data_IF_953935831649
#
_entry.id   IF_953935831649
#
_cell.length_a   1.000
_cell.length_b   1.000
_cell.length_c   1.000
_cell.angle_alpha   90.00
_cell.angle_beta   90.00
_cell.angle_gamma   90.00
#
_symmetry.space_group_name_H-M   'P 1'
#
loop_
_entity.id
_entity.type
_entity.pdbx_description
1 polymer ?
#
# COMPACT_ATOMS: atom_id res chain seq x y z
N UNK A 1 27.79 -3.57 29.09
CA UNK A 1 27.14 -4.92 28.82
C UNK A 1 26.27 -4.64 27.96
N UNK A 2 26.31 -5.61 26.63
CA UNK A 2 25.37 -5.30 25.42
C UNK A 2 24.22 -5.86 25.99
N UNK A 3 22.65 -4.96 26.11
CA UNK A 3 21.46 -4.93 26.19
C UNK A 3 21.09 -5.60 24.64
N UNK A 4 21.07 -6.86 24.37
CA UNK A 4 20.10 -7.33 23.24
C UNK A 4 18.46 -6.83 23.16
N UNK A 5 18.10 -5.95 22.32
CA UNK A 5 16.82 -5.61 22.07
C UNK A 5 15.99 -6.84 21.23
N UNK A 6 15.39 -7.02 22.42
CA UNK A 6 14.43 -8.61 21.59
C UNK A 6 13.41 -7.96 21.00
N UNK A 7 13.85 -8.03 19.46
CA UNK A 7 12.52 -8.22 18.28
C UNK A 7 11.48 -9.07 19.21
N UNK A 8 10.24 -8.63 18.72
CA UNK A 8 9.47 -9.60 19.50
C UNK A 8 9.32 -10.49 18.58
N UNK A 9 9.46 -11.73 19.43
CA UNK A 9 8.86 -12.79 18.99
C UNK A 9 8.07 -13.74 18.04
N UNK A 10 6.58 -13.01 18.15
CA UNK A 10 5.46 -13.12 17.58
C UNK A 10 5.44 -13.39 16.24
N UNK A 11 5.68 -12.62 15.23
CA UNK A 11 5.91 -12.32 14.31
C UNK A 11 6.04 -13.34 13.14
N UNK A 12 7.03 -14.13 12.76
CA UNK A 12 7.73 -15.28 11.87
C UNK A 12 7.07 -16.44 12.35
N UNK A 13 6.35 -16.85 13.84
CA UNK A 13 6.04 -17.92 13.97
C UNK A 13 4.37 -17.52 13.72
N UNK A 14 3.57 -16.73 13.53
CA UNK A 14 2.37 -16.37 12.80
C UNK A 14 1.97 -16.63 11.46
N UNK A 15 3.41 -16.08 11.01
CA UNK A 15 3.11 -16.23 9.35
C UNK A 15 3.43 -17.72 8.77
N UNK A 16 4.87 -18.70 9.21
CA UNK A 16 5.00 -19.98 8.98
C UNK A 16 3.78 -20.80 9.72
N UNK A 17 2.59 -20.38 10.64
CA UNK A 17 1.35 -21.02 10.99
C UNK A 17 0.57 -20.90 9.70
N UNK A 18 0.37 -19.63 9.69
CA UNK A 18 -0.46 -19.36 8.81
C UNK A 18 -0.59 -19.88 7.29
N UNK A 19 0.80 -20.17 6.66
CA UNK A 19 1.06 -20.64 5.43
C UNK A 19 1.33 -21.87 5.46
N UNK A 20 1.37 -22.78 6.45
CA UNK A 20 0.57 -24.57 6.91
C UNK A 20 -0.62 -23.93 6.72
N UNK A 21 -1.12 -23.40 7.18
CA UNK A 21 -3.08 -23.66 7.64
C UNK A 21 -3.20 -23.33 5.94
N UNK A 22 -2.96 -22.43 5.24
CA UNK A 22 -3.16 -21.97 3.91
C UNK A 22 -3.13 -23.53 2.73
N UNK A 23 -1.85 -24.07 3.07
CA UNK A 23 -1.62 -25.60 2.28
C UNK A 23 -2.28 -26.94 2.95
N UNK A 24 -3.04 -26.84 4.12
CA UNK A 24 -3.75 -27.83 4.30
C UNK A 24 -5.08 -27.82 4.14
N UNK A 25 -6.01 -26.63 4.08
CA UNK A 25 -7.16 -26.36 3.28
C UNK A 25 -7.36 -26.44 1.88
N UNK A 26 -6.13 -26.04 1.56
CA UNK A 26 -5.88 -26.03 -0.33
C UNK A 26 -5.90 -27.47 -0.55
N UNK A 27 -5.25 -28.59 0.17
CA UNK A 27 -5.02 -30.02 0.15
C UNK A 27 -6.15 -30.73 0.33
N UNK A 28 -6.97 -30.34 1.45
CA UNK A 28 -8.59 -30.70 1.75
C UNK A 28 -9.22 -30.34 0.74
N UNK A 29 -9.48 -29.23 -0.39
CA UNK A 29 -9.90 -28.54 -0.99
C UNK A 29 -9.72 -29.74 -2.31
N UNK A 30 -8.66 -29.48 -2.91
CA UNK A 30 -7.90 -30.85 -4.08
C UNK A 30 -8.47 -32.18 -3.98
N UNK A 31 -8.53 -32.43 -2.48
CA UNK A 31 -8.74 -34.21 -2.21
C UNK A 31 -10.46 -33.96 -2.72
N UNK A 32 -11.06 -32.95 -2.51
CA UNK A 32 -12.90 -32.71 -2.58
C UNK A 32 -13.47 -33.44 -4.09
N UNK A 33 -12.83 -33.13 -4.89
CA UNK A 33 -13.34 -33.45 -6.25
C UNK A 33 -13.38 -35.19 -6.82
N UNK A 34 -14.74 -35.41 -6.82
CA UNK A 34 -15.09 -36.83 -7.61
C UNK A 34 -14.76 -37.84 -6.69
N UNK A 35 -15.40 -39.00 -6.46
CA UNK A 35 -15.97 -40.42 -7.15
C UNK A 35 -16.96 -40.59 -8.46
N UNK A 36 -16.30 -41.12 -9.44
CA UNK A 36 -17.17 -42.05 -10.19
C UNK A 36 -18.03 -43.11 -9.71
N UNK A 37 -19.46 -43.52 -9.99
CA UNK A 37 -20.26 -44.27 -9.58
C UNK A 37 -19.29 -45.70 -10.51
N UNK A 38 -19.23 -46.87 -9.58
CA UNK A 38 -19.87 -48.10 -10.18
C UNK A 38 -20.88 -49.04 -8.65
N UNK A 39 -21.53 -49.90 -9.49
CA UNK A 39 -22.53 -50.60 -8.62
C UNK A 39 -21.78 -52.09 -8.19
N UNK A 40 -22.31 -52.46 -7.21
CA UNK A 40 -23.01 -54.15 -7.02
C UNK A 40 -22.26 -55.38 -6.02
N UNK A 41 -23.00 -55.66 -5.56
CA UNK A 41 -22.94 -56.97 -4.41
C UNK A 41 -21.95 -57.47 -3.62
N UNK A 42 -22.41 -57.86 -2.05
CA UNK A 42 -22.78 -59.13 -1.15
C UNK A 42 -21.65 -59.30 -0.40
N UNK A 43 -21.75 -59.43 0.41
CA UNK A 43 -22.07 -60.39 1.94
C UNK A 43 -20.66 -60.61 2.59
N UNK A 44 -20.96 -60.63 3.89
CA UNK A 44 -20.46 -61.46 4.47
C UNK A 44 -19.44 -61.33 6.56
N UNK A 45 -20.41 -61.18 6.91
CA UNK A 45 -19.90 -61.44 8.65
C UNK A 45 -18.63 -60.59 9.65
N UNK A 46 -19.03 -60.75 10.88
CA UNK A 46 -18.05 -60.38 11.75
C UNK A 46 -17.70 -62.01 12.57
N UNK A 47 -16.82 -61.85 13.44
CA UNK A 47 -16.61 -60.56 14.67
C UNK A 47 -14.92 -60.87 14.75
N UNK A 48 -14.96 -59.45 15.81
CA UNK A 48 -13.51 -59.12 16.69
C UNK A 48 -12.56 -60.28 17.02
N UNK A 49 -11.70 -60.01 17.87
CA UNK A 49 -11.35 -59.03 18.75
C UNK A 49 -9.84 -58.91 19.31
N UNK A 50 -9.80 -57.24 19.99
CA UNK A 50 -8.43 -57.05 21.30
C UNK A 50 -6.84 -57.01 20.87
N UNK A 51 -5.92 -55.93 20.84
CA UNK A 51 -5.94 -55.44 21.91
C UNK A 51 -5.15 -54.13 21.61
N UNK A 52 -5.72 -53.42 22.46
CA UNK A 52 -4.75 -52.46 23.38
C UNK A 52 -3.36 -51.36 23.02
N UNK A 53 -3.63 -50.07 23.70
CA UNK A 53 -2.35 -48.87 24.01
C UNK A 53 -2.14 -47.97 22.81
N UNK A 54 -1.67 -46.58 23.13
CA UNK A 54 -1.92 -46.03 24.13
C UNK A 54 -1.92 -44.22 24.22
N UNK A 55 -2.80 -43.75 25.02
CA UNK A 55 -2.61 -42.12 25.07
C UNK A 55 -2.02 -42.13 25.91
N UNK A 56 -0.96 -40.71 26.14
CA UNK A 56 -0.39 -40.25 26.95
C UNK A 56 -0.43 -38.63 26.57
N UNK A 57 0.00 -37.70 26.94
CA UNK A 57 -0.44 -36.89 28.31
C UNK A 57 -0.96 -35.66 28.11
N UNK A 58 -1.78 -34.75 28.95
CA UNK A 58 -1.63 -33.38 28.56
C UNK A 58 -0.68 -32.50 29.55
N UNK A 59 0.44 -31.60 29.51
CA UNK A 59 0.95 -30.84 30.81
C UNK A 59 0.62 -29.33 30.24
N UNK A 60 -0.43 -28.82 31.25
CA UNK A 60 -0.35 -27.32 31.43
C UNK A 60 0.64 -26.62 32.16
N UNK A 61 1.05 -25.13 31.29
CA UNK A 61 1.61 -23.92 31.96
C UNK A 61 0.33 -23.29 31.76
N UNK A 62 0.40 -22.60 32.97
CA UNK A 62 -0.08 -21.53 33.45
C UNK A 62 -0.19 -20.20 32.62
N UNK A 63 -1.38 -19.65 32.78
CA UNK A 63 -1.91 -18.31 32.47
C UNK A 63 -1.33 -17.56 33.75
N UNK A 64 -0.19 -15.78 33.29
CA UNK A 64 -0.30 -15.29 34.08
C UNK A 64 -0.25 -14.16 33.13
N UNK A 65 -1.60 -12.82 33.42
CA UNK A 65 -1.61 -11.71 32.69
C UNK A 65 -0.11 -10.58 33.37
N UNK A 66 0.06 -9.61 32.60
CA UNK A 66 0.44 -8.68 33.22
C UNK A 66 0.67 -7.53 32.02
N UNK A 67 -0.47 -6.78 32.53
CA UNK A 67 -0.37 -5.10 31.75
C UNK A 67 0.65 -4.59 33.12
N UNK A 68 2.28 -4.48 32.18
CA UNK A 68 2.89 -3.56 32.81
C UNK A 68 4.43 -3.45 31.76
N UNK A 69 4.28 -3.70 30.67
CA UNK A 69 5.51 -3.58 29.70
C UNK A 69 5.23 -2.11 29.05
N UNK A 70 4.09 -1.47 29.08
CA UNK A 70 3.83 -0.49 27.90
C UNK A 70 4.66 1.73 28.40
N UNK A 71 5.55 1.05 29.44
CA UNK A 71 5.91 3.07 29.82
C UNK A 71 7.36 2.90 29.88
N UNK A 72 8.05 1.96 29.47
CA UNK A 72 9.62 1.96 29.36
C UNK A 72 10.11 2.39 27.79
N UNK A 73 9.44 1.77 26.73
CA UNK A 73 9.40 2.04 24.88
C UNK A 73 9.60 3.61 24.94
N UNK A 74 8.90 3.88 25.26
CA UNK A 74 8.79 5.63 25.26
C UNK A 74 9.89 6.79 25.76
N UNK A 75 10.41 6.13 26.54
CA UNK A 75 11.96 6.82 27.24
C UNK A 75 13.28 7.39 26.53
N UNK A 76 13.60 6.17 25.92
CA UNK A 76 14.47 5.83 24.91
C UNK A 76 14.85 7.02 23.84
N UNK A 77 13.55 6.98 22.77
CA UNK A 77 13.68 7.18 21.70
C UNK A 77 13.58 8.84 21.82
N UNK A 78 13.38 9.62 22.87
CA UNK A 78 13.39 11.23 22.99
C UNK A 78 14.61 11.67 24.12
N UNK A 79 15.41 10.60 24.37
CA UNK A 79 17.03 10.85 24.61
C UNK A 79 17.64 10.81 23.48
N UNK A 80 17.57 10.41 22.61
CA UNK A 80 18.49 10.39 21.64
C UNK A 80 18.34 11.66 20.34
N UNK A 81 17.39 12.11 20.77
CA UNK A 81 17.21 13.48 19.98
C UNK A 81 17.36 14.91 20.86
N UNK A 82 17.96 14.71 21.83
CA UNK A 82 18.57 15.92 22.78
C UNK A 82 19.50 16.41 22.69
N UNK A 83 20.66 15.48 22.40
CA UNK A 83 21.93 15.71 22.54
C UNK A 83 22.43 15.77 20.75
N UNK A 84 22.36 17.10 20.00
CA UNK A 84 22.83 17.60 19.24
C UNK A 84 22.73 19.46 19.11
N UNK A 85 23.15 20.20 20.74
CA UNK A 85 22.97 21.70 20.60
C UNK A 85 24.00 22.33 19.52
N UNK A 86 24.05 23.03 19.15
CA UNK A 86 24.31 24.54 18.90
C UNK A 86 26.10 24.99 19.28
N UNK A 87 27.13 25.17 18.35
CA UNK A 87 27.59 26.58 18.18
C UNK A 87 27.62 27.29 16.62
N UNK A 88 27.03 28.28 16.98
CA UNK A 88 27.80 29.41 15.98
C UNK A 88 29.45 29.77 15.89
N UNK A 89 30.12 30.55 14.96
CA UNK A 89 29.88 31.22 13.85
C UNK A 89 30.52 31.65 12.98
N UNK A 90 30.55 32.73 12.41
CA UNK A 90 31.43 33.64 11.79
C UNK A 90 32.52 33.15 10.04
N UNK A 91 31.88 33.78 9.42
CA UNK A 91 32.90 34.81 8.39
C UNK A 91 31.84 34.86 7.24
N UNK A 92 32.06 36.07 7.08
CA UNK A 92 31.46 36.96 5.43
C UNK A 92 32.58 36.55 4.53
N UNK A 93 32.30 36.42 3.42
CA UNK A 93 33.31 36.91 1.83
C UNK A 93 32.70 37.18 0.95
N UNK A 94 31.94 38.52 0.56
CA UNK A 94 31.92 38.85 -0.47
C UNK A 94 33.01 38.70 -2.01
N UNK A 95 32.34 38.35 -2.84
CA UNK A 95 33.25 38.41 -4.46
C UNK A 95 32.31 39.20 -5.56
N UNK A 96 33.10 40.21 -5.23
CA UNK A 96 32.56 40.79 -6.94
C UNK A 96 33.08 39.97 -8.05
N UNK A 97 31.90 40.27 -9.22
CA UNK A 97 32.23 40.15 -10.20
C UNK A 97 31.40 41.29 -11.26
N UNK A 98 32.23 42.79 -11.57
CA UNK A 98 31.49 43.32 -13.02
C UNK A 98 31.67 42.64 -14.29
N UNK A 99 30.67 42.45 -15.16
CA UNK A 99 30.69 42.62 -16.46
C UNK A 99 29.75 43.13 -17.27
N UNK A 100 29.04 44.24 -17.91
CA UNK A 100 29.14 44.49 -19.15
C UNK A 100 27.39 44.30 -19.30
N UNK A 101 26.21 45.15 -19.31
CA UNK A 101 25.48 44.88 -19.80
C UNK A 101 25.73 45.93 -21.18
N UNK A 102 24.73 44.96 -22.67
CA UNK A 102 24.55 45.40 -23.94
C UNK A 102 23.22 45.33 -24.23
N UNK A 103 22.51 46.69 -24.10
CA UNK A 103 21.09 46.54 -24.06
C UNK A 103 20.59 46.54 -25.95
N UNK A 104 19.93 46.14 -25.93
CA UNK A 104 18.49 46.32 -27.16
C UNK A 104 17.26 46.76 -26.88
N UNK A 105 16.77 47.97 -26.33
CA UNK A 105 15.22 48.50 -26.13
C UNK A 105 14.66 48.47 -27.19
N UNK A 106 12.88 47.45 -27.48
CA UNK A 106 12.12 48.14 -27.84
C UNK A 106 10.88 48.31 -27.50
N UNK A 107 10.13 49.35 -26.95
CA UNK A 107 8.96 49.52 -26.64
C UNK A 107 7.79 48.69 -27.44
N UNK A 108 7.27 48.32 -26.57
CA UNK A 108 5.30 48.47 -26.58
C UNK A 108 4.78 48.31 -25.67
N UNK A 109 4.17 49.42 -24.63
CA UNK A 109 3.10 49.39 -23.96
C UNK A 109 1.70 49.65 -24.87
N UNK A 110 0.84 48.53 -24.34
CA UNK A 110 -0.54 48.97 -24.63
C UNK A 110 -1.49 48.32 -23.70
N UNK A 111 -1.87 49.68 -23.08
CA UNK A 111 -3.02 49.69 -21.85
C UNK A 111 -4.96 50.10 -22.01
N UNK A 112 -5.15 48.70 -21.86
CA UNK A 112 -6.78 49.55 -22.40
C UNK A 112 -7.43 48.43 -21.46
N UNK A 113 -7.43 49.44 -20.09
CA UNK A 113 -8.58 49.53 -19.08
C UNK A 113 -9.82 50.21 -20.21
N UNK A 114 -11.17 49.08 -20.32
CA UNK A 114 -12.36 49.05 -21.07
C UNK A 114 -13.51 48.77 -19.60
N UNK A 115 -13.80 49.42 -18.80
CA UNK A 115 -15.28 49.08 -18.00
C UNK A 115 -16.13 49.30 -18.72
N UNK A 116 -16.74 48.30 -18.89
CA UNK A 116 -18.24 48.04 -19.40
C UNK A 116 -19.16 47.26 -18.69
N UNK A 117 -19.92 47.81 -17.85
CA UNK A 117 -20.91 47.21 -16.72
C UNK A 117 -21.93 46.17 -17.90
N UNK A 118 -22.07 45.47 -18.37
CA UNK A 118 -22.79 44.26 -18.82
C UNK A 118 -23.38 43.44 -18.31
N UNK A 119 -24.41 43.51 -17.39
CA UNK A 119 -25.29 42.52 -16.75
C UNK A 119 -25.84 41.77 -17.44
N UNK A 120 -25.12 40.18 -17.70
CA UNK A 120 -25.04 39.00 -18.65
C UNK A 120 -24.64 37.74 -17.82
N UNK A 121 -26.14 37.16 -17.23
CA UNK A 121 -26.18 36.36 -16.60
C UNK A 121 -24.96 34.91 -16.93
N UNK A 122 -24.08 34.96 -16.55
CA UNK A 122 -23.58 33.59 -16.65
C UNK A 122 -23.60 32.57 -15.85
N UNK A 123 -25.29 31.28 -16.64
CA UNK A 123 -25.19 30.22 -16.31
C UNK A 123 -23.52 29.64 -15.51
N UNK A 124 -23.67 29.63 -14.41
CA UNK A 124 -22.03 29.26 -13.62
C UNK A 124 -21.59 27.77 -13.96
N UNK A 125 -20.90 27.85 -15.13
CA UNK A 125 -20.21 26.07 -15.29
C UNK A 125 -19.41 26.24 -14.28
N UNK A 126 -19.55 25.00 -13.60
CA UNK A 126 -18.96 24.82 -12.71
C UNK A 126 -17.14 24.66 -12.46
N UNK A 127 -16.37 25.86 -12.12
CA UNK A 127 -14.85 26.40 -12.33
C UNK A 127 -14.32 25.47 -11.76
N UNK A 128 -13.38 24.70 -12.40
CA UNK A 128 -12.60 23.37 -12.09
C UNK A 128 -11.72 24.83 -11.24
N UNK A 129 -10.82 24.42 -9.81
CA UNK A 129 -10.43 24.51 -9.08
C UNK A 129 -8.75 24.20 -9.82
N UNK A 130 -7.94 25.29 -9.57
CA UNK A 130 -6.37 25.40 -9.99
C UNK A 130 -5.70 25.00 -8.54
N UNK A 131 -5.13 23.11 -8.27
CA UNK A 131 -4.44 22.94 -7.36
C UNK A 131 -3.19 23.01 -7.20
N UNK A 132 -2.53 23.61 -8.67
CA UNK A 132 -1.75 23.79 -8.70
C UNK A 132 -0.71 24.76 -8.07
N UNK A 133 -1.82 25.99 -8.08
CA UNK A 133 -1.68 27.17 -7.35
C UNK A 133 -1.16 28.08 -6.33
N UNK A 134 -0.45 26.72 -5.25
CA UNK A 134 -0.23 27.05 -4.15
C UNK A 134 1.58 26.80 -4.10
N UNK A 135 2.66 27.97 -4.71
CA UNK A 135 4.10 27.68 -4.76
C UNK A 135 4.29 27.80 -3.48
N UNK A 136 3.67 27.32 -2.20
CA UNK A 136 4.67 27.64 -0.85
C UNK A 136 5.67 26.15 -0.96
N UNK A 137 5.40 25.01 -1.54
CA UNK A 137 5.77 23.58 -1.01
C UNK A 137 7.16 23.88 -2.42
N UNK A 138 7.85 23.49 -2.60
CA UNK A 138 8.78 23.26 -3.32
C UNK A 138 8.62 21.84 -3.90
N UNK A 139 7.90 20.95 -2.93
CA UNK A 139 7.99 19.31 -3.22
C UNK A 139 7.07 19.16 -4.03
N UNK A 140 5.71 19.69 -4.34
CA UNK A 140 4.66 20.12 -5.47
C UNK A 140 5.15 19.82 -6.56
N UNK A 141 6.21 20.65 -6.78
CA UNK A 141 7.03 20.63 -8.29
C UNK A 141 5.66 21.33 -9.37
N UNK A 142 4.84 22.54 -9.19
CA UNK A 142 3.71 22.99 -9.59
C UNK A 142 3.72 22.93 -11.12
N UNK A 143 4.86 23.68 -11.49
CA UNK A 143 5.26 23.79 -12.99
C UNK A 143 5.51 22.82 -13.84
N UNK A 144 5.84 21.43 -12.97
CA UNK A 144 6.42 20.32 -13.79
C UNK A 144 5.30 19.05 -13.88
N UNK A 145 3.97 19.52 -12.88
CA UNK A 145 3.40 18.47 -12.14
C UNK A 145 2.21 17.71 -13.35
N UNK A 146 2.17 19.01 -14.14
CA UNK A 146 1.10 17.94 -15.34
C UNK A 146 2.05 17.23 -16.44
N UNK A 147 3.30 17.45 -16.63
CA UNK A 147 4.33 16.95 -17.39
C UNK A 147 4.61 15.22 -16.40
N UNK A 148 4.98 15.33 -15.04
CA UNK A 148 5.18 14.40 -14.08
C UNK A 148 3.89 14.21 -14.37
N UNK A 149 2.54 13.87 -13.87
CA UNK A 149 1.43 13.06 -13.97
C UNK A 149 1.17 12.51 -15.33
N UNK A 150 1.45 13.10 -16.27
CA UNK A 150 1.66 12.99 -17.60
C UNK A 150 2.10 11.35 -18.04
N UNK A 151 3.34 11.73 -17.41
CA UNK A 151 4.41 10.56 -17.71
C UNK A 151 4.27 9.17 -16.96
N UNK A 152 3.58 9.67 -15.57
CA UNK A 152 3.11 8.44 -14.66
C UNK A 152 2.15 7.51 -14.95
N UNK A 153 1.03 8.28 -15.91
CA UNK A 153 -0.24 8.04 -16.86
C UNK A 153 0.59 6.67 -17.67
N UNK A 154 1.40 7.68 -18.33
CA UNK A 154 2.34 6.59 -19.69
C UNK A 154 2.92 4.81 -19.09
N UNK A 155 3.66 5.44 -18.07
CA UNK A 155 4.48 4.28 -16.96
C UNK A 155 3.74 3.23 -16.47
N UNK A 156 2.20 3.75 -16.09
CA UNK A 156 1.48 2.74 -15.10
C UNK A 156 1.22 1.82 -16.37
N UNK A 157 1.16 2.00 -17.48
CA UNK A 157 0.51 0.66 -19.03
C UNK A 157 1.97 0.15 -19.14
N UNK A 158 2.96 0.04 -18.83
CA UNK A 158 4.33 -0.49 -19.46
C UNK A 158 4.86 -1.27 -18.93
N UNK A 159 4.62 -1.37 -17.11
CA UNK A 159 5.29 -2.05 -16.56
C UNK A 159 4.20 -2.91 -15.00
N UNK A 160 2.95 -3.46 -15.49
CA UNK A 160 2.47 -4.14 -15.14
C UNK A 160 2.13 -5.71 -14.86
N UNK A 161 2.37 -6.67 -13.58
CA UNK A 161 2.18 -7.88 -14.20
C UNK A 161 0.53 -8.46 -14.51
N UNK A 162 0.82 -9.33 -15.03
CA UNK A 162 -0.58 -9.57 -16.17
C UNK A 162 -1.17 -10.55 -15.33
N UNK A 163 -2.90 -9.92 -14.52
CA UNK A 163 -3.39 -10.51 -14.20
C UNK A 163 -3.89 -11.89 -13.49
N UNK A 164 -3.31 -13.16 -14.32
CA UNK A 164 -3.21 -14.04 -14.60
C UNK A 164 -2.01 -15.04 -14.14
N UNK A 165 -0.52 -14.35 -13.69
CA UNK A 165 0.27 -15.03 -13.64
C UNK A 165 0.16 -16.10 -12.24
N UNK A 166 -0.79 -15.89 -11.72
CA UNK A 166 -0.37 -17.04 -10.34
C UNK A 166 -0.68 -18.73 -10.74
N UNK A 167 -1.78 -18.00 -11.99
CA UNK A 167 -2.15 -19.84 -12.36
C UNK A 167 -1.36 -20.05 -13.68
N UNK A 168 -1.07 -18.92 -14.37
CA UNK A 168 0.01 -19.36 -15.69
C UNK A 168 1.54 -19.62 -15.00
N UNK A 169 1.52 -19.20 -14.41
CA UNK A 169 3.43 -18.76 -13.70
C UNK A 169 3.37 -20.01 -12.46
N UNK A 170 2.72 -20.18 -11.63
CA UNK A 170 3.44 -20.59 -10.40
C UNK A 170 2.57 -21.69 -10.34
N UNK A 171 3.33 -22.49 -9.87
CA UNK A 171 2.85 -24.47 -9.93
C UNK A 171 2.46 -23.90 -8.40
N UNK A 172 3.53 -23.54 -7.37
CA UNK A 172 3.41 -24.18 -5.74
C UNK A 172 2.91 -22.85 -4.96
N UNK A 173 3.02 -21.70 -5.33
CA UNK A 173 2.68 -20.62 -4.75
C UNK A 173 1.13 -20.15 -4.80
N UNK A 174 0.48 -19.89 -4.53
CA UNK A 174 -1.24 -19.67 -4.76
C UNK A 174 -1.05 -17.95 -4.10
N UNK A 175 -2.31 -17.50 -4.49
CA UNK A 175 -2.75 -15.85 -4.52
C UNK A 175 -3.21 -16.12 -2.94
N UNK A 176 -3.03 -16.82 -2.18
CA UNK A 176 -3.84 -16.76 -1.00
C UNK A 176 -2.18 -16.98 0.13
N UNK A 177 -1.58 -17.77 -0.28
CA UNK A 177 0.31 -17.43 0.47
C UNK A 177 0.85 -15.97 -0.08
N UNK A 178 0.26 -15.33 -1.35
CA UNK A 178 0.90 -14.17 -1.49
C UNK A 178 -0.15 -13.01 -0.51
N UNK A 179 -1.39 -12.96 -0.24
CA UNK A 179 -2.00 -12.23 0.48
C UNK A 179 -1.46 -12.45 1.97
N UNK A 180 -1.02 -13.78 2.38
CA UNK A 180 -0.12 -14.41 4.02
C UNK A 180 0.74 -13.46 4.08
N UNK A 181 1.78 -13.51 2.49
CA UNK A 181 3.21 -12.36 2.89
C UNK A 181 3.00 -10.86 2.67
N UNK A 182 2.16 -10.38 1.95
CA UNK A 182 1.61 -9.27 2.00
C UNK A 182 1.03 -8.61 3.49
N UNK A 183 0.42 -9.37 3.72
CA UNK A 183 -0.42 -9.40 5.55
C UNK A 183 1.10 -9.03 6.20
N UNK A 184 1.49 -10.34 6.47
CA UNK A 184 3.03 -10.39 7.14
C UNK A 184 3.95 -8.57 7.22
N UNK A 185 3.91 -8.49 5.58
CA UNK A 185 4.64 -7.83 5.47
C UNK A 185 4.29 -6.19 5.54
N UNK A 186 2.60 -5.61 5.88
CA UNK A 186 2.19 -4.76 6.51
C UNK A 186 2.89 -4.57 8.08
N UNK A 187 2.42 -5.70 8.72
CA UNK A 187 3.37 -5.91 10.28
C UNK A 187 4.76 -5.00 10.40
N UNK A 188 5.42 -5.69 9.43
CA UNK A 188 6.86 -5.42 9.11
C UNK A 188 7.36 -3.63 9.01
N UNK A 189 6.29 -3.46 8.46
CA UNK A 189 6.89 -2.09 7.35
C UNK A 189 6.12 -1.39 8.74
N UNK A 190 5.20 -1.59 9.79
CA UNK A 190 5.00 -0.47 10.67
C UNK A 190 6.10 -1.00 12.05
N UNK A 191 6.59 -1.82 12.04
CA UNK A 191 7.43 -2.33 13.14
C UNK A 191 8.50 -1.53 12.90
N UNK A 192 9.16 -1.29 11.66
CA UNK A 192 10.17 -0.76 11.35
C UNK A 192 9.69 0.37 10.52
N UNK A 193 8.76 1.19 10.84
CA UNK A 193 8.37 3.01 10.81
C UNK A 193 8.74 3.38 8.92
N UNK A 194 8.43 2.44 8.33
CA UNK A 194 8.88 2.66 6.25
C UNK A 194 7.45 3.37 6.03
N UNK A 195 8.17 4.16 4.99
CA UNK A 195 7.21 4.78 4.43
C UNK A 195 6.55 3.58 3.61
N UNK A 196 4.86 4.38 3.44
CA UNK A 196 4.24 3.68 2.69
C UNK A 196 4.69 3.46 1.37
N UNK A 197 5.34 4.24 0.65
CA UNK A 197 5.95 4.05 -0.85
C UNK A 197 6.28 2.77 -1.16
N UNK A 198 7.49 2.60 -0.12
CA UNK A 198 8.25 1.41 0.11
C UNK A 198 7.36 -0.08 0.51
N UNK A 199 6.44 -0.17 1.03
CA UNK A 199 5.49 -1.26 1.26
C UNK A 199 4.92 -1.39 -0.50
N UNK A 200 4.29 -0.48 -0.76
CA UNK A 200 3.77 -0.61 -2.25
C UNK A 200 4.66 -1.31 -3.31
N UNK A 201 5.98 -0.11 -3.59
CA UNK A 201 7.06 -0.61 -4.08
C UNK A 201 7.21 -2.63 -4.30
N UNK A 202 7.88 -2.79 -2.69
CA UNK A 202 7.67 -3.69 -2.10
C UNK A 202 6.80 -4.84 -2.92
N UNK A 203 5.38 -4.56 -2.75
CA UNK A 203 4.66 -5.46 -3.17
C UNK A 203 4.67 -5.71 -5.29
N UNK A 204 4.86 -4.87 -5.43
CA UNK A 204 5.10 -4.62 -7.26
C UNK A 204 5.95 -5.66 -7.10
N UNK A 205 7.13 -5.31 -6.75
CA UNK A 205 8.64 -6.25 -6.91
C UNK A 205 8.09 -7.56 -6.72
N UNK A 206 7.46 -7.78 -5.47
CA UNK A 206 7.00 -9.33 -5.26
C UNK A 206 6.46 -9.76 -6.74
N UNK A 207 4.98 -9.17 -7.20
CA UNK A 207 3.87 -9.71 -8.24
C UNK A 207 5.14 -9.58 -9.55
N UNK A 208 5.50 -8.73 -10.10
CA UNK A 208 6.60 -8.35 -11.19
C UNK A 208 7.72 -10.36 -11.08
N UNK A 209 8.17 -10.31 -9.97
CA UNK A 209 9.03 -11.39 -9.92
C UNK A 209 8.51 -12.84 -10.24
N UNK A 210 7.18 -12.93 -9.11
CA UNK A 210 6.50 -14.04 -9.82
C UNK A 210 5.86 -14.04 -10.97
N UNK A 211 5.46 -12.76 -11.27
CA UNK A 211 4.82 -12.74 -13.11
C UNK A 211 6.21 -13.90 -13.95
N UNK A 212 7.29 -13.81 -14.39
CA UNK A 212 8.46 -14.21 -14.47
C UNK A 212 9.13 -15.37 -14.23
N UNK A 213 8.98 -15.46 -13.17
CA UNK A 213 9.96 -16.71 -12.40
C UNK A 213 8.72 -17.51 -11.37
N UNK A 214 9.04 -18.80 -11.11
CA UNK A 214 8.72 -19.64 -10.74
C UNK A 214 9.25 -19.72 -9.50
N UNK A 215 8.62 -19.70 -8.40
CA UNK A 215 9.05 -19.60 -6.75
C UNK A 215 8.28 -20.79 -5.96
N UNK A 216 9.55 -21.61 -5.05
CA UNK A 216 8.89 -22.12 -4.30
C UNK A 216 8.41 -21.86 -3.45
N UNK A 217 7.21 -22.72 -2.36
CA UNK A 217 6.51 -21.68 -1.50
C UNK A 217 7.50 -21.57 -0.66
N UNK A 218 8.39 -22.20 -0.28
CA UNK A 218 9.59 -22.62 0.86
C UNK A 218 10.69 -21.03 0.76
N UNK A 219 10.36 -20.69 -0.31
CA UNK A 219 11.60 -19.01 -0.52
C UNK A 219 10.68 -18.34 -1.07
N UNK A 220 9.20 -17.89 -0.55
CA UNK A 220 8.28 -16.79 -0.72
C UNK A 220 8.45 -15.88 0.19
N UNK A 221 9.00 -16.37 1.45
CA UNK A 221 8.98 -14.94 2.32
C UNK A 221 10.77 -14.89 2.39
N UNK A 222 11.83 -15.62 1.72
CA UNK A 222 13.13 -14.94 1.36
C UNK A 222 12.81 -14.23 0.08
N UNK A 223 11.93 -13.63 -0.71
CA UNK A 223 11.23 -13.46 -1.57
C UNK A 223 11.15 -11.87 -1.72
N UNK A 224 9.86 -12.14 -0.40
CA UNK A 224 8.95 -11.04 0.33
C UNK A 224 10.29 -9.96 0.92
N UNK A 225 11.14 -10.33 1.63
CA UNK A 225 12.04 -9.66 2.31
C UNK A 225 12.66 -9.28 1.74
N UNK A 226 13.54 -9.63 0.78
CA UNK A 226 14.75 -9.09 -0.20
C UNK A 226 14.27 -8.23 -0.82
N UNK A 227 12.56 -8.84 -1.62
CA UNK A 227 11.65 -7.64 -2.15
C UNK A 227 11.82 -6.18 -1.24
N UNK A 228 11.20 -6.37 0.00
CA UNK A 228 11.58 -5.09 0.51
C UNK A 228 12.95 -4.87 1.18
N UNK A 229 14.30 -5.09 1.20
CA UNK A 229 14.96 -4.58 1.17
C UNK A 229 15.42 -3.39 -0.10
N UNK A 230 15.03 -3.96 -1.27
CA UNK A 230 15.30 -3.38 -2.51
C UNK A 230 14.30 -1.88 -2.35
N UNK A 231 12.96 -2.12 -2.05
CA UNK A 231 12.35 -1.01 -2.24
C UNK A 231 12.92 -0.17 -0.82
N UNK A 232 13.10 -0.70 0.11
CA UNK A 232 13.83 0.25 1.27
C UNK A 232 15.10 1.17 0.84
N UNK A 233 15.77 0.24 0.23
CA UNK A 233 16.92 0.76 -0.26
C UNK A 233 16.91 2.12 -1.60
N UNK A 234 15.80 2.09 -1.99
CA UNK A 234 15.04 3.35 -2.91
C UNK A 234 14.59 3.87 -2.81
N UNK A 235 13.46 4.06 -1.29
CA UNK A 235 12.36 5.23 -1.26
C UNK A 235 12.53 5.51 0.45
N UNK A 236 13.83 4.82 1.22
CA UNK A 236 13.70 4.98 2.75
C UNK A 236 15.10 5.99 2.23
N UNK A 237 15.40 7.53 3.60
CA UNK A 237 16.54 8.22 3.14
C UNK A 237 17.40 7.39 4.44
N UNK A 238 17.01 6.34 5.04
CA UNK A 238 17.76 5.73 5.91
C UNK A 238 17.14 4.05 6.00
N UNK A 239 17.77 3.40 4.81
CA UNK A 239 17.32 2.00 4.72
C UNK A 239 17.95 1.13 5.96
N UNK A 240 17.08 0.27 6.03
CA UNK A 240 17.74 -0.72 7.35
C UNK A 240 18.42 -1.79 6.13
N UNK A 241 19.52 -2.40 7.55
CA UNK A 241 21.12 -3.40 6.81
C UNK A 241 20.15 -4.61 6.47
N UNK A 242 20.98 -5.28 5.46
CA UNK A 242 20.63 -6.87 5.16
C UNK A 242 20.37 -7.64 6.53
N UNK A 243 21.00 -7.38 7.47
CA UNK A 243 21.06 -8.53 8.99
C UNK A 243 20.00 -7.99 9.59
N UNK A 244 19.19 -6.89 9.48
CA UNK A 244 17.62 -6.43 9.87
C UNK A 244 16.87 -7.49 9.18
N UNK A 245 16.63 -7.43 7.74
CA UNK A 245 16.07 -8.25 7.14
C UNK A 245 16.11 -9.59 7.45
N UNK A 246 17.79 -9.96 8.13
CA UNK A 246 17.61 -11.59 8.68
C UNK A 246 16.98 -11.57 10.07
N UNK A 247 17.16 -11.06 10.37
CA UNK A 247 16.32 -10.79 11.67
C UNK A 247 15.25 -10.37 12.02
N UNK A 248 14.63 -10.00 10.87
CA UNK A 248 12.76 -10.15 10.48
C UNK A 248 12.17 -11.36 10.34
N UNK A 249 13.29 -12.05 9.78
CA UNK A 249 13.37 -13.45 9.68
C UNK A 249 12.96 -14.71 10.55
N UNK A 250 13.35 -14.27 12.11
CA UNK A 250 13.89 -15.19 12.72
C UNK A 250 15.25 -15.45 12.30
N UNK A 251 15.84 -15.02 11.83
CA UNK A 251 17.02 -15.66 10.67
C UNK A 251 16.87 -16.96 10.15
N UNK A 252 15.77 -17.05 9.47
CA UNK A 252 15.72 -18.65 8.84
C UNK A 252 16.06 -18.57 7.79
N UNK A 253 16.89 -17.25 6.97
CA UNK A 253 17.66 -17.09 6.06
C UNK A 253 19.16 -16.14 6.39
N UNK A 254 19.68 -16.92 5.90
CA UNK A 254 21.21 -15.83 5.95
C UNK A 254 21.24 -14.62 4.97
N UNK A 255 22.46 -13.82 5.47
CA UNK A 255 22.58 -12.97 4.56
C UNK A 255 23.21 -13.21 3.40
N UNK A 256 24.43 -14.14 2.78
CA UNK A 256 24.30 -14.75 1.93
C UNK A 256 22.81 -14.95 0.84
N UNK A 257 21.90 -15.57 1.48
CA UNK A 257 20.97 -16.00 0.64
C UNK A 257 19.68 -15.13 0.29
N UNK A 258 20.06 -13.74 1.22
CA UNK A 258 19.25 -12.44 1.04
C UNK A 258 19.90 -11.94 -0.21
N UNK A 259 21.55 -11.67 0.16
CA UNK A 259 22.22 -11.09 -1.21
C UNK A 259 21.99 -11.84 -2.63
N UNK A 260 21.57 -13.20 -2.58
CA UNK A 260 21.59 -13.92 -3.38
C UNK A 260 20.40 -13.56 -4.55
N UNK A 261 19.32 -13.82 -3.64
CA UNK A 261 17.67 -13.07 -4.38
C UNK A 261 17.74 -11.89 -4.60
N UNK A 262 18.52 -10.98 -3.50
CA UNK A 262 18.94 -9.50 -4.22
C UNK A 262 19.29 -9.30 -6.04
N UNK A 263 20.54 -10.03 -6.02
CA UNK A 263 20.89 -9.95 -7.63
C UNK A 263 20.07 -10.74 -8.30
N UNK A 264 19.40 -11.64 -8.39
CA UNK A 264 18.24 -12.53 -8.39
C UNK A 264 16.71 -11.30 -9.38
N UNK A 265 16.61 -10.51 -8.31
CA UNK A 265 15.51 -10.10 -8.32
C UNK A 265 16.11 -8.93 -9.58
N UNK A 266 16.91 -7.96 -8.96
CA UNK A 266 17.51 -6.94 -9.73
C UNK A 266 17.51 -7.07 -11.12
N UNK A 267 18.17 -8.33 -11.58
CA UNK A 267 18.79 -8.95 -12.63
C UNK A 267 17.36 -8.90 -13.28
N UNK A 268 16.48 -9.58 -12.67
CA UNK A 268 14.87 -9.85 -13.35
C UNK A 268 13.98 -8.57 -13.84
N UNK A 269 14.50 -7.45 -13.39
CA UNK A 269 13.88 -6.16 -13.50
C UNK A 269 15.30 -5.15 -14.25
N UNK A 270 16.04 -5.49 -15.00
CA UNK A 270 17.14 -5.33 -15.21
C UNK A 270 17.38 -3.64 -14.97
N UNK A 271 17.71 -3.77 -13.33
CA UNK A 271 17.69 -2.15 -12.83
C UNK A 271 16.41 -1.36 -12.61
N UNK A 272 15.21 -1.86 -13.47
CA UNK A 272 14.22 -0.79 -14.07
C UNK A 272 13.51 -1.24 -12.76
N UNK A 273 13.63 -0.68 -11.33
CA UNK A 273 12.77 -1.32 -10.24
C UNK A 273 11.57 -0.32 -10.32
N UNK A 274 11.57 0.98 -10.52
CA UNK A 274 10.64 2.13 -10.20
C UNK A 274 9.46 2.21 -11.67
N UNK A 275 8.21 2.26 -10.77
CA UNK A 275 6.93 1.97 -11.41
C UNK A 275 6.27 2.71 -10.53
N UNK A 276 5.40 3.32 -11.09
CA UNK A 276 3.84 4.65 -10.97
C UNK A 276 2.85 3.71 -9.48
N UNK A 277 2.52 3.85 -8.39
CA UNK A 277 2.18 2.77 -7.79
C UNK A 277 0.94 3.73 -7.38
N UNK A 278 -0.69 2.87 -6.38
CA UNK A 278 -1.42 3.40 -6.52
C UNK A 278 -1.52 4.68 -5.18
N UNK A 279 -0.40 4.95 -4.84
CA UNK A 279 0.08 5.52 -3.55
C UNK A 279 0.60 7.24 -4.33
N UNK A 280 1.47 6.75 -5.24
CA UNK A 280 1.86 8.17 -6.11
C UNK A 280 0.59 8.96 -6.98
N UNK A 281 -0.67 8.33 -7.48
CA UNK A 281 -1.72 9.43 -7.59
C UNK A 281 -2.75 9.78 -6.80
N UNK A 282 -2.38 8.62 -5.29
CA UNK A 282 -3.53 8.95 -4.37
C UNK A 282 -3.01 10.64 -4.02
N UNK A 283 -1.51 10.86 -3.57
CA UNK A 283 -1.46 12.38 -3.40
C UNK A 283 -2.17 13.19 -4.15
N UNK A 284 -1.80 13.65 -5.51
CA UNK A 284 -2.69 14.21 -6.03
C UNK A 284 -4.22 14.73 -6.04
N UNK A 285 -4.45 12.94 -6.48
CA UNK A 285 -6.18 13.11 -6.01
C UNK A 285 -7.09 13.50 -4.62
N UNK A 286 -6.25 13.22 -3.52
CA UNK A 286 -6.58 14.14 -2.07
C UNK A 286 -6.08 15.27 -2.25
N UNK A 287 -5.62 16.01 -2.59
CA UNK A 287 -4.92 17.11 -2.91
C UNK A 287 -6.89 17.77 -3.53
N UNK A 288 -6.75 17.39 -5.35
CA UNK A 288 -8.11 17.62 -5.79
C UNK A 288 -9.10 17.41 -5.03
N UNK A 289 -9.27 16.38 -4.42
CA UNK A 289 -10.50 16.38 -3.63
C UNK A 289 -11.03 17.18 -2.15
N UNK A 290 -9.99 17.76 -1.75
CA UNK A 290 -9.53 18.18 -0.28
C UNK A 290 -10.28 20.04 -0.40
N UNK A 291 -9.61 20.60 -1.58
CA UNK A 291 -9.65 21.84 -2.12
C UNK A 291 -11.05 21.93 -2.89
N UNK A 292 -11.60 21.02 -3.32
CA UNK A 292 -12.67 21.01 -4.05
C UNK A 292 -14.41 21.29 -3.09
N UNK A 293 -13.88 20.88 -1.85
CA UNK A 293 -15.04 21.18 -0.62
C UNK A 293 -14.28 21.76 0.43
N UNK A 294 -14.91 22.79 0.92
CA UNK A 294 -14.59 23.56 2.03
C UNK A 294 -14.64 22.40 3.20
N UNK A 295 -16.00 21.75 3.75
CA UNK A 295 -16.25 20.41 4.88
C UNK A 295 -14.84 19.49 4.90
N UNK A 296 -14.43 18.80 3.51
CA UNK A 296 -13.48 18.12 3.62
C UNK A 296 -12.29 18.26 3.77
N UNK A 297 -12.18 20.07 3.20
CA UNK A 297 -10.88 20.68 3.69
C UNK A 297 -10.47 20.44 5.28
N UNK A 298 -11.80 20.42 6.21
CA UNK A 298 -11.69 20.23 7.56
C UNK A 298 -11.39 18.79 7.76
N UNK A 299 -11.72 18.02 7.29
CA UNK A 299 -11.97 16.50 7.38
C UNK A 299 -10.35 15.83 6.75
N UNK A 300 -9.39 17.02 6.25
CA UNK A 300 -8.46 16.22 5.49
C UNK A 300 -7.80 15.49 5.54
N UNK A 301 -7.18 15.21 6.94
CA UNK A 301 -6.50 13.80 7.77
C UNK A 301 -7.54 12.69 7.70
N UNK A 302 -8.91 13.01 7.67
CA UNK A 302 -9.85 11.49 8.06
C UNK A 302 -10.06 11.40 6.22
N UNK A 303 -10.05 11.72 5.49
CA UNK A 303 -10.58 11.63 4.15
C UNK A 303 -8.50 10.62 3.58
N UNK A 304 -7.60 11.51 3.99
CA UNK A 304 -6.22 10.88 3.36
C UNK A 304 -6.24 9.74 4.26
N UNK A 305 -6.20 9.63 5.34
CA UNK A 305 -6.09 7.69 5.75
C UNK A 305 -7.29 7.15 6.00
N UNK A 306 -8.41 7.11 5.28
CA UNK A 306 -9.88 6.17 4.82
C UNK A 306 -9.53 5.97 3.11
N UNK A 307 -8.67 6.83 2.39
CA UNK A 307 -8.50 6.84 1.03
C UNK A 307 -6.95 5.66 0.96
N UNK A 308 -6.13 5.99 1.72
CA UNK A 308 -4.99 5.10 2.15
C UNK A 308 -5.23 3.70 2.47
N UNK A 309 -6.25 3.84 3.76
CA UNK A 309 -6.97 2.41 4.19
C UNK A 309 -7.33 2.05 2.84
N UNK A 310 -8.32 2.51 2.11
CA UNK A 310 -8.73 1.33 0.57
C UNK A 310 -7.86 1.48 0.04
N UNK A 311 -7.07 2.22 -0.32
CA UNK A 311 -6.11 1.49 -1.66
C UNK A 311 -4.93 0.40 -0.87
N UNK A 312 -4.47 0.33 0.56
CA UNK A 312 -3.74 -0.77 0.98
C UNK A 312 -4.57 -1.69 1.21
N UNK A 313 -5.99 -1.76 1.38
CA UNK A 313 -6.62 -3.34 0.95
C UNK A 313 -6.17 -3.88 0.04
N UNK A 314 -6.38 -3.17 -1.19
CA UNK A 314 -6.08 -3.27 -2.55
C UNK A 314 -4.90 -4.31 -2.75
N UNK A 315 -3.64 -4.18 -1.69
CA UNK A 315 -2.29 -4.79 -2.16
C UNK A 315 -2.57 -6.32 -1.17
N UNK A 316 -3.55 -6.69 -0.67
CA UNK A 316 -3.67 -8.32 -0.25
C UNK A 316 -4.63 -8.82 -1.24
N UNK A 317 -5.13 -8.56 -2.20
CA UNK A 317 -6.57 -8.45 -3.61
C UNK A 317 -5.75 -8.89 -4.65
N UNK A 318 -5.15 -10.25 -4.69
CA UNK A 318 -4.67 -10.47 -5.90
C UNK A 318 -5.62 -10.39 -7.25
N UNK A 319 -6.73 -10.03 -7.06
CA UNK A 319 -8.03 -9.65 -7.86
C UNK A 319 -8.01 -7.95 -8.02
N UNK A 320 -7.08 -7.22 -7.52
CA UNK A 320 -6.95 -5.79 -7.64
C UNK A 320 -6.21 -5.66 -9.10
N UNK A 321 -4.96 -6.46 -9.73
CA UNK A 321 -4.45 -6.63 -9.98
C UNK A 321 -5.01 -6.04 -12.08
N UNK A 322 -6.13 -6.54 -11.93
CA UNK A 322 -6.91 -6.13 -12.84
C UNK A 322 -7.81 -4.52 -13.24
N UNK A 323 -7.04 -3.79 -12.07
CA UNK A 323 -7.22 -2.15 -12.80
C UNK A 323 -6.02 -1.41 -12.77
N UNK A 324 -5.71 -0.45 -13.17
CA UNK A 324 -4.70 0.37 -13.33
C UNK A 324 -4.70 0.87 -11.92
N UNK A 325 -3.38 1.77 -11.29
CA UNK A 325 -2.97 2.10 -9.97
C UNK A 325 -3.57 3.34 -9.98
N UNK A 326 -3.97 4.11 -10.60
CA UNK A 326 -4.59 5.42 -11.58
C UNK A 326 -5.98 5.10 -10.84
N UNK A 327 -6.70 4.11 -11.53
CA UNK A 327 -7.73 3.76 -10.99
C UNK A 327 -8.18 3.36 -9.71
N UNK A 328 -7.44 2.69 -8.90
CA UNK A 328 -7.28 2.13 -7.71
C UNK A 328 -7.67 3.36 -6.79
N UNK A 329 -5.88 4.45 -7.04
CA UNK A 329 -6.42 5.71 -6.31
C UNK A 329 -7.56 6.51 -6.35
N UNK A 330 -8.22 6.67 -8.06
CA UNK A 330 -9.00 7.25 -8.29
C UNK A 330 -10.43 7.09 -7.32
N UNK A 331 -10.45 5.42 -7.28
CA UNK A 331 -11.62 4.85 -6.23
C UNK A 331 -11.88 5.29 -5.13
N UNK A 332 -10.82 4.86 -4.79
CA UNK A 332 -10.12 5.08 -3.17
C UNK A 332 -10.80 6.29 -2.65
N UNK A 333 -10.52 7.53 -3.20
CA UNK A 333 -10.52 8.87 -3.33
C UNK A 333 -12.35 9.10 -3.27
N UNK A 334 -12.68 8.41 -4.40
CA UNK A 334 -14.25 8.82 -4.73
C UNK A 334 -15.13 7.99 -3.51
N UNK A 335 -14.87 7.03 -3.10
CA UNK A 335 -15.45 5.99 -1.70
C UNK A 335 -14.90 6.46 -0.70
N UNK A 336 -13.86 7.26 -0.52
CA UNK A 336 -13.52 8.07 1.00
C UNK A 336 -14.42 8.89 1.26
N UNK A 337 -14.25 9.85 -0.21
CA UNK A 337 -15.29 10.92 0.35
C UNK A 337 -16.96 10.82 0.35
N UNK A 338 -17.46 9.28 -0.37
CA UNK A 338 -19.29 9.44 -0.20
C UNK A 338 -19.17 8.95 1.24
N UNK A 339 -18.36 7.86 2.18
CA UNK A 339 -18.06 7.43 3.06
C UNK A 339 -18.13 9.10 4.15
N UNK A 340 -17.41 9.84 4.16
CA UNK A 340 -17.19 11.09 4.78
C UNK A 340 -18.65 12.45 4.71
N UNK A 341 -18.97 12.38 3.39
CA UNK A 341 -19.96 13.38 2.76
C UNK A 341 -20.61 13.11 2.23
N UNK A 342 -22.01 12.97 2.29
CA UNK A 342 -23.26 12.27 1.56
C UNK A 342 -24.03 13.67 0.92
N UNK A 343 -23.40 14.81 1.41
CA UNK A 343 -24.55 15.82 1.15
C UNK A 343 -24.32 16.41 -0.34
N UNK A 344 -23.39 15.80 -1.04
CA UNK A 344 -22.97 16.22 -2.39
C UNK A 344 -22.55 14.96 -3.33
N UNK A 345 -22.46 15.53 -4.33
CA UNK A 345 -22.15 14.54 -5.41
C UNK A 345 -20.26 13.92 -5.41
N UNK A 346 -19.83 13.17 -4.90
CA UNK A 346 -18.35 12.28 -4.57
C UNK A 346 -17.47 12.83 -5.88
N UNK A 347 -17.99 12.89 -6.88
CA UNK A 347 -16.73 13.50 -7.88
C UNK A 347 -17.55 14.45 -8.43
N UNK A 348 -16.80 15.57 -8.60
CA UNK A 348 -16.79 16.87 -8.85
C UNK A 348 -15.78 17.16 -10.49
N UNK A 349 -15.95 18.32 -10.75
CA UNK A 349 -14.78 18.60 -11.97
C UNK A 349 -13.43 19.13 -11.95
N UNK A 350 -13.59 19.24 -10.65
CA UNK A 350 -12.00 19.06 -10.41
C UNK A 350 -11.58 17.97 -10.47
N UNK A 351 -12.18 16.99 -9.44
CA UNK A 351 -12.02 15.65 -9.78
C UNK A 351 -11.86 15.27 -11.23
N UNK A 352 -12.55 15.08 -11.95
CA UNK A 352 -12.33 14.41 -13.17
C UNK A 352 -11.19 15.26 -13.84
N UNK A 353 -11.37 16.33 -13.95
CA UNK A 353 -9.98 16.96 -14.48
C UNK A 353 -8.78 16.59 -14.39
N UNK A 354 -8.42 16.15 -13.28
CA UNK A 354 -6.84 15.98 -12.20
C UNK A 354 -6.66 14.92 -12.93
N UNK A 355 -7.90 13.84 -12.76
CA UNK A 355 -7.98 12.51 -12.73
C UNK A 355 -8.03 12.17 -14.10
N UNK A 356 -8.79 12.81 -14.78
CA UNK A 356 -8.84 11.85 -16.53
C UNK A 356 -10.16 10.81 -16.30
N UNK A 357 -10.30 10.63 -15.39
CA UNK A 357 -11.81 9.73 -15.01
C UNK A 357 -13.59 10.62 -14.95
N UNK A 358 -14.24 9.76 -15.78
CA UNK A 358 -15.55 10.61 -14.94
C UNK A 358 -16.09 9.53 -13.89
N UNK A 359 -16.90 9.90 -13.40
CA UNK A 359 -17.55 8.81 -12.51
C UNK A 359 -18.21 7.78 -12.93
N UNK A 360 -18.67 7.41 -13.99
CA UNK A 360 -19.04 6.56 -14.44
C UNK A 360 -17.60 5.27 -15.31
N UNK A 361 -16.93 5.73 -15.02
CA UNK A 361 -15.66 5.04 -15.77
C UNK A 361 -14.78 4.34 -14.03
N UNK A 362 -15.22 4.48 -13.25
CA UNK A 362 -14.65 3.93 -11.95
C UNK A 362 -15.46 2.86 -10.85
N UNK A 363 -16.92 2.93 -12.01
CA UNK A 363 -17.89 2.28 -11.28
C UNK A 363 -18.06 1.13 -11.07
N UNK A 364 -16.97 0.14 -11.83
CA UNK A 364 -16.44 -1.13 -11.32
C UNK A 364 -15.34 -1.49 -10.32
N UNK A 365 -14.52 -0.44 -10.35
CA UNK A 365 -13.16 -0.36 -9.51
C UNK A 365 -13.88 -0.03 -7.99
N UNK A 366 -14.65 1.12 -8.03
CA UNK A 366 -15.46 1.54 -6.66
C UNK A 366 -16.69 0.36 -6.44
N UNK A 367 -17.12 0.01 -6.97
CA UNK A 367 -18.04 -1.20 -6.44
C UNK A 367 -17.18 -2.66 -5.56
N UNK A 368 -16.09 -2.84 -6.23
CA UNK A 368 -15.39 -3.67 -6.02
C UNK A 368 -14.54 -3.45 -4.42
N UNK A 369 -14.10 -1.94 -4.56
CA UNK A 369 -13.56 -1.63 -3.54
C UNK A 369 -14.24 -1.58 -2.13
N UNK A 370 -15.60 -1.09 -2.59
CA UNK A 370 -16.38 -1.44 -0.83
C UNK A 370 -16.61 -2.89 -0.99
N UNK A 371 -16.99 -3.73 -1.68
CA UNK A 371 -16.49 -5.34 -1.74
C UNK A 371 -15.53 -5.61 -0.27
N UNK A 372 -14.84 -4.92 -1.11
CA UNK A 372 -13.85 -5.65 0.24
C UNK A 372 -13.37 -4.22 0.97
N UNK A 373 -13.33 -3.31 1.21
CA UNK A 373 -13.94 -2.19 2.63
C UNK A 373 -14.68 -3.32 3.77
N UNK A 374 -15.95 -3.55 2.91
CA UNK A 374 -16.77 -4.29 4.21
C UNK A 374 -16.49 -6.13 3.88
N UNK A 375 -15.73 -6.30 3.48
CA UNK A 375 -15.09 -7.68 3.37
C UNK A 375 -16.15 -8.82 3.60
N UNK A 376 -17.06 -8.48 2.14
CA UNK A 376 -18.08 -9.56 1.78
C UNK A 376 -17.45 -11.18 2.03
N UNK A 377 -16.18 -11.45 1.30
CA UNK A 377 -15.71 -12.70 1.24
C UNK A 377 -15.25 -13.20 2.24
N UNK A 378 -15.54 -12.52 3.55
CA UNK A 378 -14.71 -13.05 4.86
C UNK A 378 -12.94 -13.43 4.57
N UNK A 379 -12.24 -12.18 4.30
CA UNK A 379 -10.93 -12.40 4.08
C UNK A 379 -10.34 -12.29 5.97
N UNK A 380 -9.72 -13.36 6.04
CA UNK A 380 -9.21 -13.46 7.73
C UNK A 380 -8.04 -12.61 7.61
N UNK A 381 -7.02 -12.04 6.89
CA UNK A 381 -6.15 -10.99 6.86
C UNK A 381 -6.39 -9.78 7.40
N UNK A 382 -5.80 -9.38 8.60
CA UNK A 382 -6.02 -8.41 9.31
C UNK A 382 -5.56 -7.35 9.64
N UNK A 383 -3.91 -7.54 9.27
CA UNK A 383 -2.51 -6.39 9.43
C UNK A 383 -3.33 -4.88 9.03
N UNK A 384 -3.71 -4.76 7.94
CA UNK A 384 -4.47 -3.59 7.50
C UNK A 384 -5.15 -2.94 8.09
N UNK A 385 -6.02 -3.85 8.44
CA UNK A 385 -7.48 -3.15 9.31
C UNK A 385 -6.67 -2.55 10.84
N UNK A 386 -6.21 -3.62 10.91
CA UNK A 386 -5.83 -2.97 12.48
C UNK A 386 -4.92 -2.17 12.51
N UNK A 387 -4.17 -2.08 11.70
CA UNK A 387 -3.54 -0.60 11.46
C UNK A 387 -4.20 0.62 11.12
N UNK A 388 -5.01 0.46 10.10
CA UNK A 388 -5.86 1.76 10.25
C UNK A 388 -6.85 1.82 11.54
N UNK A 389 -7.49 0.86 12.84
CA UNK A 389 -8.23 0.80 13.58
C UNK A 389 -7.37 2.11 14.65
N UNK A 390 -6.28 1.96 14.62
CA UNK A 390 -5.41 2.65 15.23
C UNK A 390 -6.00 4.53 15.55
N UNK A 391 -6.13 4.91 16.75
CA UNK A 391 -6.62 6.43 17.16
C UNK A 391 -5.50 7.35 16.04
N UNK A 392 -3.99 6.96 15.88
CA UNK A 392 -3.28 7.48 15.00
C UNK A 392 -3.83 7.76 13.57
N UNK A 393 -4.79 7.03 13.10
CA UNK A 393 -4.68 6.85 11.75
C UNK A 393 -6.62 7.29 11.90
N UNK A 394 -7.18 8.01 13.25
CA UNK A 394 -8.58 8.67 13.07
C UNK A 394 -9.25 7.09 13.48
N UNK A 395 -8.91 5.83 13.32
CA UNK A 395 -9.80 4.84 13.73
C UNK A 395 -10.47 4.58 12.10
N UNK A 396 -10.27 4.77 10.99
CA UNK A 396 -10.82 5.22 10.06
C UNK A 396 -11.48 3.68 8.81
N UNK A 397 -10.52 2.75 9.55
CA UNK A 397 -11.38 1.72 9.45
C UNK A 397 -12.58 0.64 9.74
N UNK A 398 -12.96 1.43 10.63
CA UNK A 398 -14.33 1.29 11.51
C UNK A 398 -15.31 1.60 10.68
N UNK A 399 -15.27 2.99 9.90
CA UNK A 399 -16.22 3.73 9.00
C UNK A 399 -16.84 2.27 8.46
N UNK A 400 -18.17 2.82 7.63
CA UNK A 400 -18.32 1.67 7.00
C UNK A 400 -19.37 2.98 5.43
N UNK A 401 -18.45 2.16 4.30
CA UNK A 401 -19.22 3.07 3.57
C UNK A 401 -21.09 3.00 2.77
N UNK A 402 -21.58 3.87 3.09
CA UNK A 402 -23.32 3.53 2.60
C UNK A 402 -23.19 3.47 1.93
N UNK A 403 -24.60 2.45 1.16
CA UNK A 403 -25.06 1.73 -0.37
C UNK A 403 -24.49 2.62 -1.36
N UNK A 404 -23.64 2.44 -2.55
CA UNK A 404 -23.46 3.20 -3.82
C UNK A 404 -25.17 2.73 -4.55
N UNK A 405 -25.50 4.37 -5.17
CA UNK A 405 -26.00 4.51 -5.67
C UNK A 405 -25.95 4.45 -7.17
N UNK A 406 -26.64 3.90 -8.27
CA UNK A 406 -26.42 4.12 -9.47
C UNK A 406 -26.37 5.22 -10.44
N UNK A 407 -27.11 6.17 -9.67
CA UNK A 407 -27.25 7.96 -10.16
C UNK A 407 -25.63 8.31 -9.83
N UNK A 408 -24.63 7.70 -8.84
CA UNK A 408 -23.54 8.29 -8.69
C UNK A 408 -22.54 8.38 -9.90
N UNK A 409 -23.00 7.20 -10.90
CA UNK A 409 -21.95 6.45 -11.73
C UNK A 409 -22.48 7.14 -13.16
#
# INVERSE_FOLDING_TARGET
MVQENAVSRPFTRAFASSLRASTTHNQQRANRKRPASEEDKKNITAPTPNKKKKRVVLGDISNVGFNAAKLEAKNIIKQVKKESVDTSEVTDLQSKTHAKAEGVSNDTADNCKSDVIGTSTSLGIPKVINIDSDDKDPLLCCLYAPEIYHNLRVSELKRRPVPDFMEKTQKDVTHSMRGILVDWLVEVSEEYTLVPDTLYLTVYLIDWFLHGNHIERQNLQLLGITCMLIASKYEEICAPRVEEFCLMTDNTYTREQVLEMENQVLAHFSFQIYTPTPKTFLRRFLRAAAQASSYLSQRRRELEFLASYLTELTLLDYRFLKFLPSVIAASAVFLAKWTLDQSNHPWNLTLEHYTTYKASDLKASVHALQDLQLNTRGCPLSAIRMKYRQEKFKSVAVLISPKLLDTLF
#
